data_IF_558072742991
#
_entry.id   IF_558072742991
#
_cell.length_a   1.000
_cell.length_b   1.000
_cell.length_c   1.000
_cell.angle_alpha   90.00
_cell.angle_beta   90.00
_cell.angle_gamma   90.00
#
_symmetry.space_group_name_H-M   'P 1'
#
loop_
_entity.id
_entity.type
_entity.pdbx_description
1 polymer ?
#
# COMPACT_ATOMS: atom_id res chain seq x y z
N UNK A 1 -1.46 -26.83 -16.28
CA UNK A 1 -2.59 -25.70 -16.10
C UNK A 1 -3.38 -25.26 -17.07
N UNK A 2 -4.95 -25.68 -16.85
CA UNK A 2 -5.77 -25.20 -17.47
C UNK A 2 -5.64 -23.55 -18.19
N UNK A 3 -5.43 -23.35 -19.37
CA UNK A 3 -5.54 -21.72 -18.97
C UNK A 3 -6.79 -21.05 -18.42
N UNK A 4 -7.02 -21.10 -17.41
CA UNK A 4 -8.14 -20.62 -16.28
C UNK A 4 -7.21 -20.12 -15.54
N UNK A 5 -6.35 -20.68 -14.67
CA UNK A 5 -5.72 -20.62 -13.73
C UNK A 5 -4.71 -19.74 -13.55
N UNK A 6 -3.97 -19.19 -15.28
CA UNK A 6 -3.34 -18.42 -15.79
C UNK A 6 -4.20 -17.23 -15.73
N UNK A 7 -5.23 -16.96 -16.36
CA UNK A 7 -6.20 -16.11 -16.63
C UNK A 7 -6.85 -15.62 -15.36
N UNK A 8 -6.80 -16.28 -13.85
CA UNK A 8 -7.31 -16.34 -12.74
C UNK A 8 -6.15 -15.52 -11.92
N UNK A 9 -4.95 -16.07 -11.92
CA UNK A 9 -3.63 -15.23 -11.57
C UNK A 9 -3.26 -13.97 -12.56
N UNK A 10 -3.61 -13.76 -13.26
CA UNK A 10 -3.52 -12.79 -14.23
C UNK A 10 -4.27 -11.64 -14.76
N UNK A 11 -5.88 -12.08 -13.53
CA UNK A 11 -7.07 -11.39 -13.69
C UNK A 11 -6.83 -11.27 -12.07
N UNK A 12 -6.35 -11.83 -11.28
CA UNK A 12 -6.16 -11.31 -9.70
C UNK A 12 -4.79 -10.56 -9.60
N UNK A 13 -4.02 -10.45 -10.24
CA UNK A 13 -2.77 -9.43 -10.37
C UNK A 13 -3.14 -8.64 -11.40
N UNK A 14 -3.84 -8.45 -12.77
CA UNK A 14 -4.89 -7.28 -13.26
C UNK A 14 -5.91 -7.15 -12.47
N UNK A 15 -6.71 -7.63 -10.96
CA UNK A 15 -7.13 -6.85 -10.07
C UNK A 15 -6.59 -5.83 -9.01
N UNK A 16 -5.49 -6.43 -8.75
CA UNK A 16 -4.48 -5.67 -7.91
C UNK A 16 -3.84 -4.51 -8.70
N UNK A 17 -3.64 -4.73 -10.14
CA UNK A 17 -3.04 -3.87 -10.64
C UNK A 17 -3.85 -2.68 -11.54
N UNK A 18 -4.75 -3.37 -11.91
CA UNK A 18 -6.28 -2.55 -12.53
C UNK A 18 -6.99 -1.70 -10.88
N UNK A 19 -7.12 -1.90 -9.82
CA UNK A 19 -6.99 -1.33 -9.19
C UNK A 19 -5.98 -0.32 -8.52
N UNK A 20 -4.65 -0.13 -9.27
CA UNK A 20 -3.77 0.72 -9.65
C UNK A 20 -3.56 1.47 -10.96
N UNK A 21 -4.13 0.39 -11.83
CA UNK A 21 -3.71 1.15 -13.61
C UNK A 21 -4.87 1.45 -14.47
N UNK A 22 -5.94 1.31 -13.30
CA UNK A 22 -7.06 1.80 -13.61
C UNK A 22 -7.39 3.36 -13.11
N UNK A 23 -6.15 4.17 -12.97
CA UNK A 23 -5.64 5.56 -12.75
C UNK A 23 -5.63 5.92 -13.93
N UNK A 24 -6.62 5.85 -14.77
CA UNK A 24 -7.34 6.58 -16.27
C UNK A 24 -8.04 7.85 -15.22
N UNK A 25 -7.09 9.24 -15.24
CA UNK A 25 -7.52 10.27 -15.07
C UNK A 25 -8.31 10.42 -13.60
N UNK A 26 -7.46 10.15 -12.47
CA UNK A 26 -8.60 10.23 -11.29
C UNK A 26 -8.46 11.37 -11.23
N UNK A 27 -9.23 12.20 -11.12
CA UNK A 27 -9.56 13.37 -11.10
C UNK A 27 -8.86 13.77 -9.28
N UNK A 28 -7.53 13.96 -8.96
CA UNK A 28 -7.10 14.11 -7.45
C UNK A 28 -7.73 15.45 -7.44
N UNK A 29 -9.33 15.55 -6.29
CA UNK A 29 -10.32 16.27 -5.75
C UNK A 29 -8.71 17.32 -4.99
N UNK A 30 -8.99 18.70 -5.05
CA UNK A 30 -8.17 19.56 -4.45
C UNK A 30 -8.54 19.66 -3.20
N UNK A 31 -7.35 19.38 -1.68
CA UNK A 31 -8.15 19.44 -0.80
C UNK A 31 -8.95 20.59 -0.26
N UNK A 32 -9.20 20.16 1.13
CA UNK A 32 -10.17 20.98 1.11
C UNK A 32 -10.00 22.38 1.89
N UNK A 33 -10.02 23.75 1.77
CA UNK A 33 -10.02 24.82 1.97
C UNK A 33 -9.61 24.64 3.97
N UNK A 34 -8.87 24.35 4.19
CA UNK A 34 -8.25 24.21 6.25
C UNK A 34 -8.48 25.90 6.42
N UNK A 35 -8.38 27.08 5.82
CA UNK A 35 -8.05 28.19 6.34
C UNK A 35 -9.53 28.50 7.26
N UNK A 36 -10.31 27.63 7.42
CA UNK A 36 -11.73 28.09 8.01
C UNK A 36 -11.72 27.28 8.84
N UNK A 37 -10.97 26.23 8.95
CA UNK A 37 -10.75 25.41 10.47
C UNK A 37 -10.79 26.15 12.14
N UNK A 38 -11.44 25.57 12.74
CA UNK A 38 -11.14 26.41 13.94
C UNK A 38 -9.60 25.80 14.57
N UNK A 39 -8.76 26.76 15.01
CA UNK A 39 -7.79 26.01 15.84
C UNK A 39 -6.42 25.29 14.51
N UNK A 40 -7.06 25.82 13.56
CA UNK A 40 -5.95 25.46 12.31
C UNK A 40 -4.62 25.45 12.43
N UNK A 41 -4.57 24.21 13.07
CA UNK A 41 -2.53 24.06 13.20
C UNK A 41 -1.63 23.50 11.85
N UNK A 42 -2.23 23.80 10.56
CA UNK A 42 -1.70 23.79 9.11
C UNK A 42 -1.78 22.38 8.86
N UNK A 43 -2.77 21.26 9.16
CA UNK A 43 -2.68 20.02 8.71
C UNK A 43 -4.45 19.95 8.42
N UNK A 44 -4.44 19.09 7.57
CA UNK A 44 -5.67 18.35 7.09
C UNK A 44 -5.94 17.20 7.83
N UNK A 45 -7.44 17.01 8.35
CA UNK A 45 -7.04 15.76 9.04
C UNK A 45 -8.47 14.52 7.95
N UNK A 46 -8.24 13.17 7.90
CA UNK A 46 -7.92 12.34 7.18
C UNK A 46 -8.66 11.27 8.17
N UNK A 47 -9.92 10.71 7.45
CA UNK A 47 -10.93 9.64 7.86
C UNK A 47 -10.95 8.39 6.95
N UNK A 48 -10.08 7.79 7.72
CA UNK A 48 -9.79 6.36 7.10
C UNK A 48 -11.06 5.10 8.27
N UNK A 49 -12.35 5.53 8.13
CA UNK A 49 -13.19 4.83 8.92
C UNK A 49 -13.15 5.30 10.31
N UNK A 50 -12.89 4.73 11.58
CA UNK A 50 -12.15 5.37 12.49
C UNK A 50 -10.49 5.91 13.14
N UNK A 51 -9.56 5.56 11.93
CA UNK A 51 -8.56 6.02 12.55
C UNK A 51 -8.35 7.49 11.74
N UNK A 52 -7.83 8.33 12.22
CA UNK A 52 -7.30 9.84 12.16
C UNK A 52 -6.24 9.65 11.65
N UNK A 53 -5.31 10.48 10.25
CA UNK A 53 -4.51 10.52 9.70
C UNK A 53 -4.22 12.37 9.83
N UNK A 54 -3.13 12.93 10.56
CA UNK A 54 -2.76 14.18 10.24
C UNK A 54 -1.79 14.52 9.07
N UNK A 55 -2.59 15.36 8.25
CA UNK A 55 -1.18 15.52 6.94
C UNK A 55 -1.47 16.54 6.13
N UNK A 56 0.16 16.99 5.41
CA UNK A 56 0.10 18.42 5.00
C UNK A 56 -0.64 18.50 3.83
N UNK A 57 -1.58 19.31 3.68
CA UNK A 57 -2.64 19.48 2.51
C UNK A 57 -2.02 19.36 0.99
N UNK A 58 -0.88 19.85 0.73
CA UNK A 58 0.34 19.88 -0.31
C UNK A 58 1.20 18.17 -0.33
N UNK A 59 0.65 17.82 0.53
CA UNK A 59 1.31 16.28 0.46
C UNK A 59 0.77 15.40 0.73
N UNK A 60 -0.75 15.30 0.41
CA UNK A 60 -1.62 13.80 0.60
C UNK A 60 -2.61 14.05 -0.55
N UNK A 61 -2.46 13.18 -1.17
CA UNK A 61 -3.64 12.72 -2.82
C UNK A 61 -4.79 11.87 -2.39
N UNK A 62 -5.95 12.40 -2.47
CA UNK A 62 -7.28 11.95 -2.47
C UNK A 62 -7.40 11.08 -3.56
N UNK A 63 -7.75 9.89 -3.47
CA UNK A 63 -7.90 8.99 -4.69
C UNK A 63 -9.39 8.63 -4.83
N UNK A 64 -10.26 8.61 -3.61
CA UNK A 64 -11.50 7.98 -4.11
C UNK A 64 -12.95 8.97 -2.11
N UNK A 65 -13.15 9.96 -2.75
CA UNK A 65 -14.36 10.35 -2.01
C UNK A 65 -15.99 9.68 -2.09
N UNK A 66 -15.85 8.95 -3.32
CA UNK A 66 -17.27 8.25 -3.55
C UNK A 66 -17.89 7.21 -2.92
N UNK A 67 -18.82 7.27 -2.24
CA UNK A 67 -19.44 6.65 -1.08
C UNK A 67 -18.77 6.93 0.48
N UNK A 68 -17.66 7.04 0.50
CA UNK A 68 -17.18 7.72 1.84
C UNK A 68 -18.06 8.20 3.44
N UNK A 69 -18.43 9.68 2.24
CA UNK A 69 -19.93 10.55 3.22
C UNK A 69 -21.52 9.65 3.42
N UNK A 70 -21.24 8.11 2.59
CA UNK A 70 -22.82 7.97 2.87
C UNK A 70 -22.35 5.99 3.60
N UNK A 71 -21.17 6.49 3.89
CA UNK A 71 -21.06 4.71 4.65
C UNK A 71 -20.92 5.04 5.99
N UNK A 72 -22.11 3.40 6.14
CA UNK A 72 -22.52 3.62 7.49
C UNK A 72 -21.30 3.18 9.06
N UNK A 73 -19.69 3.00 8.75
CA UNK A 73 -19.02 2.70 8.91
C UNK A 73 -18.51 3.84 9.18
N UNK A 74 -18.51 5.11 9.06
CA UNK A 74 -17.92 6.04 9.31
C UNK A 74 -18.74 6.65 10.51
N UNK A 75 -18.12 6.99 11.50
CA UNK A 75 -18.86 7.70 12.89
C UNK A 75 -19.63 9.33 12.51
N UNK A 76 -19.87 9.61 13.25
CA UNK A 76 -20.48 11.19 12.81
C UNK A 76 -18.88 12.01 13.34
N UNK A 77 -18.76 13.05 12.30
CA UNK A 77 -17.48 14.32 13.17
C UNK A 77 -18.24 14.40 14.58
N UNK A 78 -17.18 15.23 15.05
CA UNK A 78 -17.42 15.22 16.58
C UNK A 78 -18.31 17.05 16.40
N UNK A 79 -18.09 17.98 14.90
CA UNK A 79 -18.89 19.03 14.80
C UNK A 79 -19.01 19.30 13.54
N UNK A 80 -20.05 18.92 12.60
CA UNK A 80 -20.33 18.92 11.50
C UNK A 80 -20.24 19.88 10.83
N UNK A 81 -20.49 21.42 11.49
CA UNK A 81 -20.62 22.64 10.75
C UNK A 81 -19.12 23.46 10.39
N UNK A 82 -17.97 22.26 11.04
CA UNK A 82 -16.59 22.71 10.24
C UNK A 82 -16.72 22.33 9.29
N UNK A 83 -15.71 23.10 7.99
CA UNK A 83 -15.38 22.44 7.01
C UNK A 83 -14.72 21.14 7.15
N UNK A 84 -15.07 20.10 6.01
CA UNK A 84 -14.65 18.78 6.14
C UNK A 84 -12.91 18.76 5.89
N UNK A 85 -12.32 18.60 6.02
CA UNK A 85 -10.64 18.37 6.86
C UNK A 85 -9.79 19.19 7.98
N UNK A 86 -10.95 19.68 8.51
CA UNK A 86 -10.58 20.34 10.39
C UNK A 86 -11.07 19.01 11.19
N UNK A 87 -9.94 19.41 12.01
CA UNK A 87 -10.47 18.30 13.44
C UNK A 87 -11.52 17.56 13.78
N UNK A 88 -12.45 18.71 13.69
CA UNK A 88 -13.34 18.37 14.77
C UNK A 88 -14.43 17.69 13.17
N UNK A 89 -14.28 17.71 11.94
CA UNK A 89 -14.79 17.12 11.06
C UNK A 89 -14.04 16.60 10.07
N UNK A 90 -12.92 15.60 10.12
CA UNK A 90 -12.28 14.86 9.25
C UNK A 90 -12.96 14.99 7.94
N UNK A 91 -11.91 14.77 6.91
CA UNK A 91 -11.93 14.73 5.71
C UNK A 91 -12.24 13.30 5.52
N UNK A 92 -13.68 12.50 5.10
CA UNK A 92 -13.52 11.41 5.18
C UNK A 92 -13.17 10.75 4.03
N UNK A 93 -12.70 9.38 3.65
CA UNK A 93 -12.02 9.18 2.44
C UNK A 93 -11.90 7.37 2.69
N UNK A 94 -12.18 6.75 1.42
CA UNK A 94 -11.92 5.46 1.63
C UNK A 94 -10.26 5.00 1.54
N UNK A 95 -9.64 5.93 0.92
CA UNK A 95 -8.15 5.32 0.36
C UNK A 95 -7.61 6.92 -0.25
N UNK A 96 -6.29 6.58 0.18
CA UNK A 96 -5.47 8.01 -0.33
C UNK A 96 -4.03 7.88 -0.24
N UNK A 97 -3.33 8.67 -1.18
CA UNK A 97 -1.86 8.51 -0.71
C UNK A 97 -1.30 9.56 -0.50
N UNK A 98 -0.16 9.57 0.64
CA UNK A 98 0.74 10.23 0.98
C UNK A 98 1.71 10.64 0.08
N UNK A 99 2.11 11.99 -0.40
CA UNK A 99 3.55 12.09 -1.05
C UNK A 99 4.74 12.17 0.01
N UNK A 100 5.29 11.00 -0.68
CA UNK A 100 6.48 11.19 0.09
C UNK A 100 7.80 11.13 -0.72
N UNK A 101 8.63 11.49 -0.22
CA UNK A 101 10.36 11.47 -0.88
C UNK A 101 10.91 10.13 -0.59
N UNK A 102 11.85 9.53 -1.37
CA UNK A 102 12.38 8.44 -0.91
C UNK A 102 13.52 8.74 -0.42
N UNK A 103 13.81 9.54 -0.28
CA UNK A 103 15.04 10.73 1.04
C UNK A 103 14.71 10.74 1.94
N UNK A 104 12.64 11.03 2.36
CA UNK A 104 12.62 11.06 3.98
C UNK A 104 12.70 9.80 4.79
N UNK A 105 12.41 8.38 3.70
CA UNK A 105 12.45 7.44 4.52
C UNK A 105 14.05 6.48 4.43
N UNK A 106 14.53 6.70 3.31
CA UNK A 106 15.92 5.95 3.37
C UNK A 106 16.89 7.26 2.57
N UNK A 107 18.20 7.23 4.38
CA UNK A 107 19.18 8.14 3.76
C UNK A 107 19.97 7.85 2.75
N UNK A 108 20.25 8.40 2.23
CA UNK A 108 21.21 7.98 0.88
C UNK A 108 20.84 7.70 -0.64
N UNK A 109 19.46 7.33 -0.60
CA UNK A 109 18.59 6.75 -1.30
C UNK A 109 18.50 8.25 -2.47
N UNK A 110 18.96 7.69 -3.85
CA UNK A 110 18.71 8.77 -4.55
C UNK A 110 17.49 8.80 -5.36
N UNK A 111 16.30 9.55 -5.75
CA UNK A 111 15.04 9.73 -6.53
C UNK A 111 15.50 9.88 -8.09
N UNK A 112 16.37 9.25 -8.59
CA UNK A 112 17.56 9.65 -9.88
C UNK A 112 16.30 9.90 -10.82
N UNK A 113 15.14 9.28 -10.48
CA UNK A 113 14.02 9.16 -11.35
C UNK A 113 12.79 10.06 -11.64
N UNK A 114 12.47 10.51 -10.54
CA UNK A 114 11.43 11.09 -9.52
C UNK A 114 10.23 9.71 -8.99
N UNK A 115 11.19 8.44 -9.22
CA UNK A 115 9.71 7.38 -9.19
C UNK A 115 10.40 6.26 -8.50
N UNK A 116 11.22 6.27 -7.56
CA UNK A 116 11.38 5.08 -6.86
C UNK A 116 10.48 4.46 -6.15
N UNK A 117 9.96 4.52 -5.76
CA UNK A 117 8.30 4.18 -4.90
C UNK A 117 7.32 5.23 -5.66
N UNK A 118 6.94 4.83 -6.57
CA UNK A 118 5.79 5.15 -7.11
C UNK A 118 4.31 5.72 -7.12
N UNK A 119 3.98 5.22 -6.24
CA UNK A 119 2.58 5.12 -5.33
C UNK A 119 2.67 4.23 -4.04
N UNK A 120 2.08 5.05 -2.94
CA UNK A 120 1.51 4.26 -2.15
C UNK A 120 0.17 4.66 -1.69
N UNK A 121 -0.88 3.97 -1.04
CA UNK A 121 -2.04 3.63 -0.92
C UNK A 121 -2.75 3.26 0.46
N UNK A 122 -2.91 4.42 1.14
CA UNK A 122 -2.93 4.17 2.61
C UNK A 122 -5.00 4.26 2.27
N UNK A 123 -5.21 3.13 3.01
CA UNK A 123 -6.74 2.51 2.75
C UNK A 123 -7.73 1.75 3.68
N UNK A 124 -8.96 2.48 4.19
CA UNK A 124 -9.42 1.17 4.96
C UNK A 124 -9.92 -0.19 4.44
N UNK A 125 -9.41 -0.76 5.56
CA UNK A 125 -9.87 -2.86 5.47
C UNK A 125 -10.71 -2.74 6.49
N UNK A 126 -11.37 -3.72 6.28
CA UNK A 126 -12.89 -4.32 7.34
C UNK A 126 -11.79 -5.88 7.46
N UNK A 127 -11.69 -6.37 6.66
CA UNK A 127 -11.04 -8.10 6.56
C UNK A 127 -9.79 -7.69 6.90
N UNK A 128 -9.02 -9.06 7.70
CA UNK A 128 -8.21 -9.40 7.37
C UNK A 128 -7.74 -10.58 6.16
N UNK A 129 -8.04 -10.30 5.11
CA UNK A 129 -7.85 -10.96 3.80
C UNK A 129 -6.33 -10.65 3.28
N UNK A 130 -5.93 -9.72 3.60
CA UNK A 130 -5.08 -8.57 2.70
C UNK A 130 -3.69 -9.22 2.77
N UNK A 131 -3.71 -9.43 4.35
CA UNK A 131 -1.75 -10.37 4.68
C UNK A 131 -2.54 -11.43 4.11
N UNK A 132 -3.71 -12.73 4.42
CA UNK A 132 -3.85 -13.78 4.18
C UNK A 132 -3.52 -14.04 2.58
N UNK A 133 -4.46 -12.86 1.73
CA UNK A 133 -4.25 -13.31 0.14
C UNK A 133 -2.82 -13.22 -0.24
N UNK A 134 -2.16 -12.39 0.21
CA UNK A 134 -0.58 -11.93 0.09
C UNK A 134 0.25 -13.28 0.41
N UNK A 135 0.15 -13.69 1.31
CA UNK A 135 0.77 -15.06 1.73
C UNK A 135 0.57 -16.23 0.94
N UNK A 136 -0.95 -16.62 0.78
CA UNK A 136 -1.34 -17.53 -0.35
C UNK A 136 -1.08 -17.32 -1.67
N UNK A 137 -0.88 -15.78 -2.30
CA UNK A 137 -0.63 -15.61 -3.55
C UNK A 137 1.29 -16.22 -3.72
N UNK A 138 1.99 -15.66 -2.31
CA UNK A 138 3.54 -16.56 -1.94
C UNK A 138 3.87 -17.57 -2.38
N UNK A 139 2.61 -18.49 -1.75
CA UNK A 139 2.59 -19.92 -1.56
C UNK A 139 2.38 -20.59 -2.97
N UNK A 140 1.08 -19.78 -3.50
CA UNK A 140 0.96 -20.52 -5.34
C UNK A 140 2.54 -20.23 -5.80
N UNK A 141 2.51 -19.43 -5.65
CA UNK A 141 4.40 -18.51 -6.75
C UNK A 141 5.47 -19.57 -6.55
N UNK A 142 5.27 -20.40 -5.36
CA UNK A 142 6.46 -21.45 -4.95
C UNK A 142 6.09 -22.90 -5.67
N UNK A 143 4.58 -23.20 -5.87
CA UNK A 143 4.30 -24.40 -6.54
C UNK A 143 4.84 -24.73 -8.03
N UNK A 144 5.88 -25.70 -8.00
CA UNK A 144 6.38 -25.95 -9.56
C UNK A 144 5.16 -26.28 -10.27
N UNK A 145 5.77 -25.26 -11.46
CA UNK A 145 4.23 -25.21 -12.49
C UNK A 145 4.08 -25.91 -13.44
N UNK A 146 3.05 -26.55 -13.52
CA UNK A 146 2.10 -27.80 -14.34
C UNK A 146 2.86 -27.64 -15.54
N UNK A 147 3.13 -26.98 -16.46
CA UNK A 147 3.24 -26.10 -17.46
C UNK A 147 4.68 -26.21 -18.14
N UNK A 148 5.55 -26.97 -17.42
CA UNK A 148 7.15 -27.09 -17.63
C UNK A 148 8.14 -25.98 -17.47
N UNK A 149 7.28 -25.06 -17.02
CA UNK A 149 8.32 -23.37 -16.92
C UNK A 149 9.25 -23.31 -16.31
N UNK A 150 10.52 -22.61 -16.54
CA UNK A 150 11.24 -22.57 -14.89
C UNK A 150 10.51 -22.21 -13.95
N UNK A 151 11.15 -22.63 -12.97
CA UNK A 151 10.73 -22.60 -11.53
C UNK A 151 11.90 -22.65 -11.04
N UNK A 152 12.19 -21.87 -10.17
CA UNK A 152 13.52 -21.40 -8.91
C UNK A 152 12.67 -21.00 -7.28
N UNK A 153 13.19 -21.95 -6.71
CA UNK A 153 13.01 -21.54 -5.43
C UNK A 153 14.71 -20.84 -4.82
N UNK A 154 14.49 -19.91 -3.98
CA UNK A 154 16.37 -19.45 -3.38
C UNK A 154 15.80 -18.83 -2.03
N UNK A 155 17.12 -19.08 -0.83
CA UNK A 155 17.07 -18.12 0.21
C UNK A 155 17.83 -17.14 -0.20
N UNK A 156 17.42 -15.52 0.01
CA UNK A 156 18.55 -14.92 -0.05
C UNK A 156 18.94 -14.07 0.96
N UNK A 157 19.72 -14.52 1.64
CA UNK A 157 20.41 -14.19 3.05
C UNK A 157 21.79 -13.83 3.17
N UNK A 158 22.00 -12.57 3.04
CA UNK A 158 21.24 -11.19 3.45
C UNK A 158 20.64 -10.90 2.08
N UNK A 159 19.27 -10.09 2.27
CA UNK A 159 18.83 -9.70 3.11
C UNK A 159 17.84 -10.27 4.13
N UNK A 160 17.53 -11.85 4.05
CA UNK A 160 16.63 -12.40 4.70
C UNK A 160 15.27 -12.74 4.45
N UNK A 161 15.15 -13.38 2.73
CA UNK A 161 14.23 -13.63 2.35
C UNK A 161 14.37 -14.85 1.36
N UNK A 162 13.06 -15.38 1.20
CA UNK A 162 12.31 -16.59 0.43
C UNK A 162 11.85 -16.30 -0.83
N UNK A 163 12.39 -16.24 -2.16
CA UNK A 163 12.15 -15.92 -2.95
C UNK A 163 11.65 -17.35 -3.80
N UNK A 164 10.30 -17.05 -4.52
CA UNK A 164 9.84 -17.71 -5.74
C UNK A 164 9.64 -17.23 -7.02
N UNK A 165 10.05 -17.63 -8.01
CA UNK A 165 10.32 -16.85 -9.27
C UNK A 165 9.43 -18.32 -10.03
N UNK A 166 8.98 -17.50 -11.23
CA UNK A 166 8.94 -18.51 -12.08
C UNK A 166 8.90 -17.52 -13.88
N UNK A 167 9.57 -18.41 -14.73
CA UNK A 167 9.59 -17.95 -16.09
C UNK A 167 8.90 -17.99 -17.00
N UNK A 168 8.09 -17.35 -17.69
CA UNK A 168 7.00 -17.41 -19.01
C UNK A 168 7.68 -18.47 -19.94
N UNK A 169 7.17 -19.81 -20.27
CA UNK A 169 7.75 -20.69 -21.32
C UNK A 169 7.41 -19.92 -22.85
N UNK A 170 6.52 -19.23 -22.48
CA UNK A 170 6.32 -18.05 -24.04
C UNK A 170 7.02 -17.03 -24.47
N UNK A 171 7.45 -16.45 -23.04
CA UNK A 171 8.67 -15.51 -23.21
C UNK A 171 9.29 -15.20 -21.99
N UNK A 172 10.88 -15.80 -22.67
CA UNK A 172 11.75 -15.98 -20.98
C UNK A 172 11.82 -14.56 -20.86
N UNK A 173 11.76 -13.29 -21.13
CA UNK A 173 11.63 -12.17 -20.86
C UNK A 173 11.11 -11.78 -19.57
N UNK A 174 9.84 -12.28 -19.82
CA UNK A 174 8.56 -12.32 -18.51
C UNK A 174 9.10 -13.40 -16.97
N UNK A 175 9.10 -12.84 -15.97
CA UNK A 175 9.26 -13.25 -15.37
C UNK A 175 8.00 -12.48 -13.72
N UNK A 176 7.66 -13.62 -13.17
CA UNK A 176 6.86 -13.61 -12.20
C UNK A 176 8.05 -14.15 -10.61
N UNK A 177 8.23 -12.68 -9.90
CA UNK A 177 9.20 -13.37 -8.64
C UNK A 177 8.18 -13.25 -7.65
N UNK A 178 8.19 -13.74 -6.44
CA UNK A 178 7.24 -13.40 -5.07
C UNK A 178 8.71 -13.78 -4.00
N UNK A 179 8.24 -12.34 -3.06
CA UNK A 179 9.57 -12.47 -1.99
C UNK A 179 8.45 -12.66 -0.76
N UNK A 180 9.36 -13.23 0.16
CA UNK A 180 8.27 -13.48 1.86
C UNK A 180 10.11 -13.29 2.87
N UNK A 181 9.37 -12.25 3.90
CA UNK A 181 10.46 -12.36 4.54
C UNK A 181 10.72 -13.77 5.43
N UNK A 182 11.83 -13.71 5.59
CA UNK A 182 11.90 -15.53 7.06
C UNK A 182 11.46 -14.54 7.77
N UNK A 183 11.12 -15.42 9.04
CA UNK A 183 10.85 -15.95 10.31
C UNK A 183 11.98 -15.06 10.86
N UNK A 184 11.43 -14.12 12.24
CA UNK A 184 12.66 -13.63 12.99
C UNK A 184 13.46 -12.26 12.26
N UNK A 185 13.66 -12.22 10.80
CA UNK A 185 14.37 -11.24 10.52
C UNK A 185 13.31 -10.34 10.02
N UNK A 186 11.73 -9.87 9.64
CA UNK A 186 11.13 -8.91 9.74
C UNK A 186 9.69 -9.49 10.50
N UNK A 187 8.70 -8.85 11.06
CA UNK A 187 7.23 -8.79 11.25
C UNK A 187 6.49 -7.42 10.35
N UNK A 188 5.59 -7.77 9.90
CA UNK A 188 4.73 -6.26 9.78
C UNK A 188 4.01 -6.31 10.54
N UNK A 189 3.18 -5.25 11.10
CA UNK A 189 2.39 -4.50 12.56
C UNK A 189 1.62 -5.50 13.09
N UNK A 190 0.94 -6.13 11.70
CA UNK A 190 -0.11 -6.96 12.34
C UNK A 190 0.32 -8.67 12.34
N UNK A 191 1.82 -8.96 12.96
CA UNK A 191 2.21 -10.26 12.94
C UNK A 191 2.44 -10.52 11.58
N UNK A 192 2.52 -10.86 10.77
CA UNK A 192 2.76 -11.07 8.99
C UNK A 192 3.78 -11.19 8.60
N UNK A 193 4.33 -11.62 7.71
CA UNK A 193 5.64 -11.76 6.93
C UNK A 193 5.37 -10.38 5.90
N UNK A 194 6.44 -9.77 5.36
CA UNK A 194 6.10 -9.18 4.67
C UNK A 194 6.04 -9.95 2.90
N UNK A 195 5.01 -9.77 1.99
CA UNK A 195 5.48 -10.58 0.49
C UNK A 195 5.20 -9.79 -0.30
N UNK A 196 6.38 -9.61 -1.28
CA UNK A 196 6.21 -8.82 -2.55
C UNK A 196 5.90 -9.84 -3.47
N UNK A 197 5.36 -9.01 -4.62
CA UNK A 197 5.18 -9.64 -5.55
C UNK A 197 5.84 -8.81 -7.05
N UNK A 198 6.61 -9.19 -7.65
CA UNK A 198 7.54 -8.39 -8.82
C UNK A 198 6.66 -9.03 -10.33
N UNK A 199 6.43 -8.28 -11.13
CA UNK A 199 6.09 -8.85 -12.47
C UNK A 199 6.79 -7.81 -13.31
N UNK A 200 7.48 -8.65 -14.27
CA UNK A 200 8.84 -7.83 -15.45
C UNK A 200 7.84 -8.26 -16.95
N UNK A 201 7.68 -7.16 -17.31
CA UNK A 201 7.41 -6.99 -18.58
C UNK A 201 7.39 -5.76 -19.47
N UNK A 202 8.93 -5.17 -19.50
CA UNK A 202 9.65 -4.37 -19.53
C UNK A 202 9.90 -3.05 -18.56
N UNK A 203 9.20 -3.54 -17.30
CA UNK A 203 9.47 -2.07 -16.42
C UNK A 203 9.01 -3.18 -15.10
N UNK A 204 10.15 -2.78 -13.85
CA UNK A 204 10.10 -3.98 -12.79
C UNK A 204 9.07 -3.37 -11.70
N UNK A 205 7.90 -3.58 -12.20
CA UNK A 205 7.10 -2.87 -10.97
C UNK A 205 6.62 -4.41 -9.80
N UNK A 206 7.47 -3.57 -8.51
CA UNK A 206 7.24 -4.57 -7.55
C UNK A 206 5.64 -4.04 -6.91
N UNK A 207 5.14 -4.75 -5.57
CA UNK A 207 4.13 -4.10 -5.07
C UNK A 207 4.29 -5.12 -3.64
N UNK A 208 3.89 -4.49 -2.75
CA UNK A 208 3.67 -5.05 -1.36
C UNK A 208 1.83 -4.60 -0.95
N UNK A 209 1.42 -5.43 0.02
CA UNK A 209 0.48 -4.94 0.83
C UNK A 209 -0.07 -5.19 2.45
N UNK A 210 -0.23 -4.66 3.25
CA UNK A 210 -0.60 -5.86 4.59
C UNK A 210 -1.78 -4.48 5.16
N UNK A 211 -1.90 -5.10 6.60
CA UNK A 211 -2.50 -4.12 7.37
C UNK A 211 -1.30 -3.85 8.31
N UNK A 212 -1.78 -2.65 8.90
CA UNK A 212 -0.89 -1.87 9.58
C UNK A 212 -1.33 -1.62 10.56
N UNK A 213 -3.30 -1.18 10.68
CA UNK A 213 -3.60 -1.60 11.82
C UNK A 213 -4.94 -2.26 11.67
N UNK A 214 -5.76 -2.82 13.04
CA UNK A 214 -7.02 -3.08 12.40
C UNK A 214 -8.04 -2.62 11.44
N UNK A 215 -8.25 -1.45 11.33
CA UNK A 215 -9.01 -0.61 10.21
C UNK A 215 -8.03 0.12 9.14
N UNK A 216 -6.69 -0.26 9.06
CA UNK A 216 -5.98 0.55 8.17
C UNK A 216 -4.66 -0.41 7.11
N UNK A 217 -4.89 -0.41 6.08
CA UNK A 217 -3.97 -1.10 5.12
C UNK A 217 -3.07 0.05 4.53
N UNK A 218 -1.71 -0.65 4.34
CA UNK A 218 -1.36 0.07 3.56
C UNK A 218 -0.66 -1.36 2.13
N UNK A 219 -0.31 -0.12 0.93
CA UNK A 219 0.21 -0.88 -0.02
C UNK A 219 1.19 0.04 -1.09
N UNK A 220 1.62 -0.30 -1.46
CA UNK A 220 3.12 0.55 -2.20
C UNK A 220 3.80 -0.21 -3.02
N UNK A 221 3.85 0.79 -4.33
CA UNK A 221 5.13 -0.03 -5.40
C UNK A 221 6.22 0.69 -5.59
N UNK A 222 6.92 -0.49 -5.89
CA UNK A 222 8.05 0.16 -6.25
C UNK A 222 9.21 -0.61 -7.01
N UNK A 223 10.32 -0.17 -7.25
CA UNK A 223 11.08 -1.47 -8.45
C UNK A 223 12.40 -0.89 -7.50
N UNK A 224 13.17 -2.23 -8.04
CA UNK A 224 14.19 -2.77 -7.27
C UNK A 224 15.74 -2.17 -7.94
N UNK A 225 15.39 -1.14 -9.03
CA UNK A 225 16.19 -0.35 -9.55
C UNK A 225 16.80 1.09 -8.80
N UNK A 226 15.54 1.42 -8.03
CA UNK A 226 15.48 2.39 -7.09
C UNK A 226 15.40 1.91 -5.35
N UNK A 227 14.87 0.96 -5.17
CA UNK A 227 14.69 0.54 -3.81
C UNK A 227 15.29 -0.79 -3.82
N UNK A 228 16.62 -0.80 -3.73
CA UNK A 228 16.71 -2.23 -3.41
C UNK A 228 16.84 -3.24 -2.25
N UNK A 229 16.58 -4.40 -2.72
CA UNK A 229 16.13 -5.51 -1.26
C UNK A 229 16.70 -5.70 -0.31
N UNK A 230 18.27 -5.17 -0.22
CA UNK A 230 18.58 -4.54 0.87
C UNK A 230 18.09 -3.39 1.56
N UNK A 231 17.88 -2.34 1.52
CA UNK A 231 16.91 -1.08 1.59
C UNK A 231 15.32 -1.62 1.92
N UNK A 232 15.02 -2.33 1.29
CA UNK A 232 13.28 -2.37 1.31
C UNK A 232 12.71 -2.51 2.47
N UNK A 233 13.41 -2.88 3.72
CA UNK A 233 13.29 -3.96 5.16
C UNK A 233 13.09 -2.43 6.26
N UNK A 234 14.13 -1.65 5.94
CA UNK A 234 14.40 -0.47 6.22
C UNK A 234 13.50 0.60 6.25
N UNK A 235 13.31 0.47 4.64
CA UNK A 235 12.26 1.63 4.08
C UNK A 235 10.95 1.63 4.47
N UNK A 236 10.37 -0.02 4.57
CA UNK A 236 8.66 0.09 4.81
C UNK A 236 9.05 0.27 6.87
N UNK A 237 9.57 0.09 7.73
CA UNK A 237 9.91 0.85 8.73
C UNK A 237 9.78 1.77 8.99
N UNK A 238 10.50 2.73 7.88
CA UNK A 238 10.53 3.92 8.16
C UNK A 238 9.20 5.02 7.30
N UNK A 239 8.73 3.89 6.44
CA UNK A 239 7.37 4.66 6.09
C UNK A 239 6.03 4.35 7.19
N UNK A 240 5.95 2.99 7.75
CA UNK A 240 5.33 2.53 8.93
C UNK A 240 5.82 3.62 10.15
N UNK A 241 6.99 4.14 10.29
CA UNK A 241 6.89 5.26 11.52
C UNK A 241 6.34 6.82 11.36
N UNK A 242 6.74 6.98 10.02
CA UNK A 242 6.00 8.04 9.18
C UNK A 242 4.54 8.11 9.40
N UNK A 243 4.13 6.96 8.44
CA UNK A 243 2.11 7.27 9.13
C UNK A 243 1.81 6.91 10.44
N UNK A 244 2.52 6.07 11.29
CA UNK A 244 2.42 5.85 12.86
C UNK A 244 2.13 7.37 13.11
N UNK A 245 3.53 8.00 12.82
CA UNK A 245 3.30 9.46 13.73
C UNK A 245 2.11 10.74 13.03
N UNK A 246 1.95 10.46 11.77
CA UNK A 246 0.71 10.96 11.65
C UNK A 246 -0.55 10.76 12.16
N UNK A 247 -0.69 10.11 12.63
CA UNK A 247 -2.22 8.87 13.42
C UNK A 247 -2.67 9.88 14.52
N UNK A 248 -3.57 10.13 14.35
CA UNK A 248 -3.95 11.39 15.75
C UNK A 248 -4.57 10.10 16.89
N UNK A 249 -3.94 10.12 17.98
CA UNK A 249 -4.36 8.84 18.95
C UNK A 249 -5.69 9.35 19.62
N UNK A 250 -6.25 8.83 20.43
CA UNK A 250 -7.17 9.02 21.33
C UNK A 250 -8.26 9.61 20.87
N UNK A 251 -8.25 9.70 19.18
CA UNK A 251 -9.50 10.73 18.59
C UNK A 251 -10.68 10.61 19.27
N UNK A 252 -11.49 11.22 19.44
CA UNK A 252 -12.26 11.50 20.44
C UNK A 252 -14.19 11.52 19.58
N UNK A 253 -14.36 10.19 18.53
CA UNK A 253 -15.27 10.22 17.73
C UNK A 253 -16.55 10.28 18.72
N UNK A 254 -17.71 10.48 18.66
CA UNK A 254 -19.23 10.35 19.28
C UNK A 254 -19.49 8.99 19.31
N UNK A 255 -19.99 8.92 20.55
CA UNK A 255 -20.78 7.75 20.78
C UNK A 255 -21.70 7.39 19.31
N UNK A 256 -22.01 6.27 19.31
CA UNK A 256 -22.93 5.93 17.66
C UNK A 256 -24.36 6.16 18.69
#
# INVERSE_FOLDING_TARGET
>A
MPAAVLRALIAALLVACVAMAGVGAIAAERMPDISQCRGNDGYVYIALGRDILRWKPDRFIIMDLSGADTDPLFPAPPDASEPAGCHDNPLRVLRGSPVLELSELVPGATDSSGRGVHAFLILRLENDDLQQQREKSFERACEPPQDGRGHRIRTIDPPGFSECSTQSAKDPATWLSSYKTLPGRYTAPMGGPLVITCLYSGLFDCYTGYKMAPTLGLTYLFNFSELALEQLLDFDRALQAKIEAARVKDYAWPAP
#
